data_IF_225105836196
#
_entry.id   IF_225105836196
#
_cell.length_a   1.000
_cell.length_b   1.000
_cell.length_c   1.000
_cell.angle_alpha   90.00
_cell.angle_beta   90.00
_cell.angle_gamma   90.00
#
_symmetry.space_group_name_H-M   'P 1'
#
loop_
_entity.id
_entity.type
_entity.pdbx_description
1 polymer ?
#
# COMPACT_ATOMS: atom_id res chain seq x y z
N UNK A 1 29.42 -34.91 -15.71
CA UNK A 1 28.47 -34.16 -14.94
C UNK A 1 28.76 -33.22 -13.90
N UNK A 2 29.56 -34.00 -12.95
CA UNK A 2 29.98 -33.17 -11.88
C UNK A 2 31.41 -32.07 -12.18
N UNK A 3 31.81 -32.19 -13.22
CA UNK A 3 33.10 -30.88 -14.07
C UNK A 3 32.07 -29.91 -14.57
N UNK A 4 30.81 -29.65 -14.98
CA UNK A 4 30.67 -28.95 -15.81
C UNK A 4 29.47 -27.95 -14.57
N UNK A 5 29.07 -28.84 -13.57
CA UNK A 5 28.65 -27.84 -12.54
C UNK A 5 29.61 -27.41 -11.58
N UNK A 6 30.71 -27.75 -11.38
CA UNK A 6 31.82 -26.92 -10.54
C UNK A 6 33.05 -25.72 -11.63
N UNK A 7 32.27 -25.43 -12.58
CA UNK A 7 33.11 -24.73 -13.18
C UNK A 7 32.55 -23.49 -12.86
N UNK A 8 33.48 -22.06 -12.59
CA UNK A 8 33.29 -21.10 -12.02
C UNK A 8 31.84 -20.34 -12.78
N UNK A 9 31.87 -20.12 -14.03
CA UNK A 9 30.68 -19.58 -14.60
C UNK A 9 29.36 -20.27 -14.56
N UNK A 10 29.44 -21.10 -14.15
CA UNK A 10 28.41 -22.46 -14.12
C UNK A 10 27.65 -22.14 -12.66
N UNK A 11 28.97 -22.17 -11.85
CA UNK A 11 28.58 -21.75 -10.35
C UNK A 11 27.82 -19.92 -9.79
N UNK A 12 28.59 -18.91 -10.79
CA UNK A 12 28.03 -18.23 -10.89
C UNK A 12 26.79 -17.42 -11.78
N UNK A 13 26.11 -18.30 -12.66
CA UNK A 13 24.89 -18.50 -13.14
C UNK A 13 23.67 -18.96 -12.18
N UNK A 14 24.13 -19.75 -11.51
CA UNK A 14 23.55 -20.86 -10.27
C UNK A 14 23.43 -19.71 -8.84
N UNK A 15 24.11 -18.92 -9.14
CA UNK A 15 24.09 -18.10 -7.80
C UNK A 15 23.11 -16.56 -8.33
N UNK A 16 23.39 -16.43 -9.33
CA UNK A 16 22.33 -14.93 -9.68
C UNK A 16 21.51 -15.55 -10.07
N UNK A 17 20.64 -16.90 -10.35
CA UNK A 17 19.29 -17.80 -11.01
C UNK A 17 19.24 -17.71 -9.01
N UNK A 18 19.66 -18.16 -8.53
CA UNK A 18 18.70 -18.05 -7.49
C UNK A 18 18.67 -16.53 -6.77
N UNK A 19 19.47 -15.70 -6.46
CA UNK A 19 19.52 -14.45 -6.03
C UNK A 19 18.64 -13.75 -6.70
N UNK A 20 17.71 -13.99 -8.32
CA UNK A 20 17.20 -13.50 -9.13
C UNK A 20 15.69 -14.05 -8.22
N UNK A 21 15.66 -15.55 -8.16
CA UNK A 21 14.38 -16.52 -7.55
C UNK A 21 13.93 -15.74 -6.30
N UNK A 22 15.25 -15.57 -5.19
CA UNK A 22 14.62 -15.11 -4.01
C UNK A 22 14.54 -13.39 -4.05
N UNK A 23 14.17 -12.57 -5.29
CA UNK A 23 14.21 -11.29 -4.83
C UNK A 23 13.77 -10.81 -5.80
N UNK A 24 12.48 -12.15 -6.64
CA UNK A 24 11.78 -12.05 -7.73
C UNK A 24 10.97 -10.31 -7.46
N UNK A 25 10.42 -9.77 -6.33
CA UNK A 25 9.52 -8.75 -6.21
C UNK A 25 10.56 -7.59 -6.37
N UNK A 26 11.78 -7.46 -6.08
CA UNK A 26 12.72 -6.23 -6.17
C UNK A 26 13.50 -5.78 -7.91
N UNK A 27 12.83 -7.27 -8.89
CA UNK A 27 13.56 -7.61 -9.87
C UNK A 27 13.00 -5.91 -10.34
N UNK A 28 14.03 -5.41 -11.40
CA UNK A 28 13.20 -4.30 -12.27
C UNK A 28 11.96 -4.64 -13.06
N UNK A 29 10.99 -3.61 -13.59
CA UNK A 29 9.66 -3.66 -13.52
C UNK A 29 8.55 -4.72 -13.05
N UNK A 30 8.96 -5.11 -11.89
CA UNK A 30 7.75 -6.20 -11.54
C UNK A 30 6.93 -5.27 -10.65
N UNK A 31 7.75 -4.57 -9.86
CA UNK A 31 7.02 -3.38 -9.06
C UNK A 31 5.30 -2.75 -10.30
N UNK A 32 5.76 -2.68 -11.34
CA UNK A 32 5.10 -1.96 -12.68
C UNK A 32 4.42 -3.21 -12.64
N UNK A 33 4.13 -4.30 -12.75
CA UNK A 33 3.45 -5.79 -13.35
C UNK A 33 2.37 -5.92 -12.12
N UNK A 34 2.76 -5.42 -10.99
CA UNK A 34 2.28 -5.68 -9.50
C UNK A 34 0.63 -4.54 -9.49
N UNK A 35 1.23 -3.40 -10.41
CA UNK A 35 0.40 -2.57 -10.25
C UNK A 35 -0.55 -2.85 -11.37
N UNK A 36 0.02 -2.95 -12.38
CA UNK A 36 -0.67 -3.74 -13.30
C UNK A 36 -1.45 -4.51 -13.57
N UNK A 37 -1.47 -5.63 -12.74
CA UNK A 37 -2.49 -6.47 -11.96
C UNK A 37 -3.15 -6.03 -10.98
N UNK A 38 -2.81 -4.97 -10.46
CA UNK A 38 -4.18 -4.23 -9.45
C UNK A 38 -5.38 -3.76 -10.18
N UNK A 39 -4.90 -3.38 -11.28
CA UNK A 39 -5.66 -2.07 -12.62
C UNK A 39 -6.54 -3.48 -13.44
N UNK A 40 -5.53 -4.44 -13.37
CA UNK A 40 -6.79 -5.26 -14.42
C UNK A 40 -8.35 -5.25 -14.06
N UNK A 41 -8.67 -4.75 -12.60
CA UNK A 41 -10.20 -4.85 -12.85
C UNK A 41 -10.44 -3.76 -13.45
N UNK A 42 -10.04 -2.30 -14.13
CA UNK A 42 -10.35 -1.36 -14.67
C UNK A 42 -10.95 -2.23 -16.21
N UNK A 43 -10.03 -3.26 -16.46
CA UNK A 43 -10.68 -3.97 -17.64
C UNK A 43 -11.99 -4.30 -17.68
N UNK A 44 -13.42 -4.27 -18.41
CA UNK A 44 -14.28 -4.87 -18.00
C UNK A 44 -14.45 -6.27 -18.18
N UNK A 45 -13.58 -6.45 -18.53
CA UNK A 45 -13.78 -8.57 -18.96
C UNK A 45 -13.20 -9.21 -17.96
N UNK A 46 -12.31 -8.66 -16.74
CA UNK A 46 -11.71 -8.99 -15.73
C UNK A 46 -12.43 -9.13 -14.09
N UNK A 47 -13.27 -7.89 -14.32
CA UNK A 47 -13.88 -7.39 -13.29
C UNK A 47 -14.34 -8.72 -12.95
N UNK A 48 -14.96 -8.89 -11.01
CA UNK A 48 -15.75 -9.34 -10.76
C UNK A 48 -17.62 -8.79 -10.88
N UNK A 49 -18.64 -9.54 -11.51
CA UNK A 49 -20.09 -8.85 -11.70
C UNK A 49 -20.52 -8.49 -10.50
N UNK A 50 -20.18 -8.56 -9.23
CA UNK A 50 -21.00 -7.74 -8.13
C UNK A 50 -21.06 -6.21 -7.99
N UNK A 51 -22.29 -5.88 -7.97
CA UNK A 51 -22.31 -4.53 -7.69
C UNK A 51 -21.72 -3.49 -6.78
N UNK A 52 -21.09 -2.67 -6.46
CA UNK A 52 -20.88 -1.49 -5.76
C UNK A 52 -22.36 -1.16 -5.04
N UNK A 53 -22.09 -1.43 -3.27
CA UNK A 53 -23.48 -1.28 -2.77
C UNK A 53 -22.59 0.27 -1.50
N UNK A 54 -23.74 0.66 -1.69
CA UNK A 54 -23.25 2.26 -0.66
C UNK A 54 -22.75 1.85 0.86
N UNK A 55 -22.96 0.64 1.42
CA UNK A 55 -22.18 0.18 2.52
C UNK A 55 -21.17 -0.68 2.58
N UNK A 56 -20.34 -0.37 1.18
CA UNK A 56 -19.31 -0.59 0.91
C UNK A 56 -17.93 0.16 1.16
N UNK A 57 -18.59 1.75 1.32
CA UNK A 57 -17.63 2.56 1.16
C UNK A 57 -16.54 2.83 1.37
N UNK A 58 -16.29 1.96 3.37
CA UNK A 58 -15.46 2.50 4.04
C UNK A 58 -15.14 0.36 4.02
N UNK A 59 -15.39 -0.46 3.23
CA UNK A 59 -15.01 -1.49 3.26
C UNK A 59 -13.65 -1.90 3.05
N UNK A 60 -12.61 -2.65 3.62
CA UNK A 60 -11.33 -2.75 3.34
C UNK A 60 -11.39 -4.03 2.16
N UNK A 61 -10.62 -3.45 1.33
CA UNK A 61 -9.76 -4.19 0.66
C UNK A 61 -8.68 -4.98 1.20
N UNK A 62 -8.65 -6.57 1.47
CA UNK A 62 -7.40 -7.56 1.49
C UNK A 62 -6.86 -7.85 0.55
N UNK A 63 -5.18 -7.54 0.79
CA UNK A 63 -4.20 -7.95 -0.15
C UNK A 63 -3.37 -8.84 0.69
N UNK A 64 -2.57 -9.62 0.05
CA UNK A 64 -1.15 -10.36 0.95
C UNK A 64 -0.19 -10.40 0.15
N UNK A 65 0.88 -9.86 0.83
CA UNK A 65 2.34 -9.67 -0.07
C UNK A 65 3.46 -10.59 1.03
N UNK A 66 4.49 -10.76 0.61
CA UNK A 66 5.78 -11.42 1.17
C UNK A 66 6.86 -9.92 1.13
N UNK A 67 7.78 -10.22 2.13
CA UNK A 67 8.55 -9.46 2.12
C UNK A 67 10.44 -10.73 1.17
N UNK A 68 10.98 -9.94 0.64
CA UNK A 68 12.11 -10.72 -0.36
C UNK A 68 13.14 -10.42 0.66
N UNK A 69 14.31 -10.77 0.03
CA UNK A 69 15.67 -10.79 0.70
C UNK A 69 16.40 -9.38 0.83
N UNK A 70 15.92 -8.63 -0.25
CA UNK A 70 16.82 -7.20 -0.91
C UNK A 70 15.24 -6.13 -0.50
N UNK A 71 14.22 -6.67 0.57
CA UNK A 71 13.32 -5.90 1.06
C UNK A 71 13.76 -6.10 2.62
N UNK A 72 15.03 -6.68 3.12
CA UNK A 72 15.71 -7.42 4.41
C UNK A 72 15.96 -6.22 4.92
N UNK A 73 16.29 -5.10 6.01
CA UNK A 73 17.60 -4.36 6.57
C UNK A 73 18.47 -4.86 6.89
N UNK A 74 19.50 -4.45 7.62
CA UNK A 74 20.47 -4.98 8.67
C UNK A 74 20.04 -5.21 9.78
N UNK A 75 18.91 -5.44 9.71
CA UNK A 75 18.34 -5.95 11.52
C UNK A 75 18.03 -7.15 10.82
N UNK A 76 17.56 -7.52 9.78
CA UNK A 76 16.93 -8.77 9.53
C UNK A 76 15.65 -8.20 9.44
N UNK A 77 14.99 -7.33 9.56
CA UNK A 77 13.47 -7.03 9.36
C UNK A 77 12.92 -6.09 8.18
N UNK A 78 11.60 -6.23 7.65
CA UNK A 78 11.53 -5.25 5.95
C UNK A 78 11.57 -4.55 6.43
N UNK A 79 12.36 -4.03 5.42
CA UNK A 79 13.14 -1.97 5.52
C UNK A 79 12.07 -1.56 5.75
N UNK A 80 11.62 0.11 6.29
CA UNK A 80 10.57 0.85 6.38
C UNK A 80 10.23 1.22 4.77
N UNK A 81 11.24 1.56 4.14
CA UNK A 81 11.16 1.88 2.73
C UNK A 81 9.74 0.87 1.60
N UNK A 82 10.29 -0.57 2.10
CA UNK A 82 9.65 -1.21 1.32
C UNK A 82 7.75 -1.73 1.72
N UNK A 83 8.25 -0.65 2.61
CA UNK A 83 6.22 -0.81 3.20
C UNK A 83 5.50 -0.08 1.54
N UNK A 84 6.26 0.90 1.67
CA UNK A 84 5.41 2.23 0.79
C UNK A 84 4.98 0.69 -0.98
N UNK A 85 6.08 0.48 -1.37
CA UNK A 85 5.47 -0.68 -2.29
C UNK A 85 5.15 -1.11 -2.58
N UNK A 86 4.42 -1.90 -1.38
CA UNK A 86 2.96 -3.01 -1.17
C UNK A 86 1.90 -2.18 -0.97
N UNK A 87 1.87 -1.24 0.06
CA UNK A 87 1.39 0.05 -0.25
C UNK A 87 0.59 0.39 -1.53
N UNK A 88 1.45 1.30 -2.30
CA UNK A 88 0.78 1.15 -3.61
C UNK A 88 0.04 0.09 -4.45
N UNK A 89 0.12 -0.97 -4.38
CA UNK A 89 0.03 -2.23 -5.22
C UNK A 89 -1.71 -2.10 -3.97
N UNK A 90 -1.71 -2.06 -2.83
CA UNK A 90 -2.78 -2.16 -2.23
C UNK A 90 -3.97 -1.25 -2.84
N UNK A 91 -3.23 0.06 -2.72
CA UNK A 91 -4.56 1.22 -2.81
C UNK A 91 -4.73 1.07 -4.24
N UNK A 92 -4.02 0.81 -5.16
CA UNK A 92 -4.22 0.75 -6.67
C UNK A 92 -5.12 -0.08 -6.94
N UNK A 93 -5.43 -1.32 -5.83
CA UNK A 93 -6.35 -2.61 -5.87
C UNK A 93 -7.66 -2.19 -5.34
N UNK A 94 -7.45 -0.96 -4.49
CA UNK A 94 -8.99 -0.16 -3.96
C UNK A 94 -9.25 0.49 -4.84
N UNK A 95 -8.40 1.42 -5.61
CA UNK A 95 -9.32 2.16 -6.61
C UNK A 95 -9.91 1.63 -7.80
N UNK A 96 -9.22 0.81 -8.17
CA UNK A 96 -9.45 -0.11 -9.79
C UNK A 96 -10.61 -0.85 -9.22
N UNK A 97 -11.26 -1.26 -7.90
CA UNK A 97 -12.37 -2.22 -7.34
C UNK A 97 -13.26 -1.17 -7.29
N UNK A 98 -12.74 0.38 -6.64
CA UNK A 98 -14.19 1.36 -6.73
C UNK A 98 -14.43 2.17 -7.66
N UNK A 99 -13.69 2.43 -8.36
CA UNK A 99 -13.83 3.62 -9.80
C UNK A 99 -13.84 2.90 -10.97
N UNK A 100 -14.33 1.42 -10.98
CA UNK A 100 -14.37 1.05 -12.04
C UNK A 100 -15.89 0.98 -12.79
N UNK A 101 -16.06 1.32 -13.61
CA UNK A 101 -17.42 1.62 -13.73
C UNK A 101 -18.67 0.29 -14.80
N UNK A 102 -19.73 0.31 -14.45
CA UNK A 102 -20.18 -0.29 -15.16
C UNK A 102 -20.70 -2.15 -14.59
N UNK A 103 -21.74 -2.90 -14.85
CA UNK A 103 -22.03 -4.35 -14.63
C UNK A 103 -21.90 -5.20 -15.96
N UNK A 104 -21.47 -6.27 -15.96
CA UNK A 104 -21.69 -7.27 -16.86
C UNK A 104 -21.29 -8.05 -16.16
N UNK A 105 -21.52 -9.85 -16.66
CA UNK A 105 -22.14 -11.36 -16.07
C UNK A 105 -20.36 -12.47 -15.84
N UNK A 106 -20.42 -12.75 -15.06
CA UNK A 106 -19.70 -13.53 -14.47
C UNK A 106 -18.25 -14.71 -15.58
N UNK A 107 -17.17 -14.68 -14.83
CA UNK A 107 -16.23 -16.07 -14.87
C UNK A 107 -15.29 -15.34 -13.73
N UNK A 108 -14.63 -16.31 -13.18
CA UNK A 108 -13.61 -16.35 -12.22
C UNK A 108 -12.28 -17.31 -12.36
N UNK A 109 -11.60 -16.40 -11.45
CA UNK A 109 -10.29 -17.62 -11.19
C UNK A 109 -10.28 -16.96 -9.50
N UNK A 110 -9.93 -18.12 -9.16
CA UNK A 110 -9.59 -18.34 -7.55
C UNK A 110 -7.80 -18.44 -7.70
N UNK A 111 -6.90 -17.77 -6.76
CA UNK A 111 -5.92 -18.13 -6.49
C UNK A 111 -5.69 -18.50 -5.02
N UNK A 112 -4.76 -19.36 -4.78
CA UNK A 112 -4.57 -19.28 -3.11
C UNK A 112 -3.05 -19.03 -3.31
N UNK A 113 -2.36 -18.30 -2.41
CA UNK A 113 -1.17 -17.99 -2.03
C UNK A 113 -0.78 -18.38 -0.22
N UNK A 114 -0.28 -19.89 -0.58
CA UNK A 114 0.66 -20.34 0.77
C UNK A 114 2.21 -19.84 0.68
N UNK A 115 2.50 -19.27 1.94
CA UNK A 115 3.47 -18.90 1.77
C UNK A 115 3.26 -18.35 3.27
N UNK A 116 4.60 -17.46 4.33
CA UNK A 116 5.09 -16.60 4.98
C UNK A 116 5.14 -15.20 4.41
N UNK A 117 3.46 -14.78 4.07
CA UNK A 117 3.46 -13.53 3.90
C UNK A 117 2.62 -12.82 4.99
N UNK A 118 2.18 -11.26 4.94
CA UNK A 118 1.41 -10.64 5.75
C UNK A 118 0.55 -10.45 5.25
N UNK A 119 -0.84 -9.72 5.54
CA UNK A 119 -2.10 -9.60 5.24
C UNK A 119 -1.65 -7.91 5.31
N UNK A 120 -2.44 -7.30 3.99
CA UNK A 120 -2.96 -5.98 4.14
C UNK A 120 -3.94 -5.29 4.26
N UNK A 121 -4.96 -4.75 4.62
CA UNK A 121 -6.45 -3.99 5.00
C UNK A 121 -6.13 -2.57 4.37
N UNK A 122 -7.01 -2.27 3.36
CA UNK A 122 -6.51 -1.04 2.79
C UNK A 122 -8.09 -0.52 2.53
N UNK A 123 -8.26 0.79 2.94
CA UNK A 123 -9.70 1.32 3.19
C UNK A 123 -9.57 2.98 2.89
N UNK A 124 -11.01 3.04 2.70
CA UNK A 124 -11.17 4.57 2.39
C UNK A 124 -11.51 5.29 4.39
N UNK A 125 -10.33 6.33 4.25
CA UNK A 125 -10.69 6.38 5.78
C UNK A 125 -11.19 7.65 5.77
N UNK A 126 -11.58 9.00 4.90
CA UNK A 126 -12.28 9.97 4.73
C UNK A 126 -12.20 10.80 3.60
N UNK A 127 -12.35 11.75 3.00
CA UNK A 127 -12.19 12.50 2.24
C UNK A 127 -12.83 14.02 2.52
N UNK A 128 -12.22 14.86 1.49
CA UNK A 128 -12.67 16.45 1.75
C UNK A 128 -12.90 16.77 0.18
N UNK A 129 -13.12 18.16 0.06
CA UNK A 129 -13.20 18.35 -1.15
C UNK A 129 -12.17 18.81 -2.41
N UNK A 130 -10.93 17.72 -1.65
CA UNK A 130 -9.65 18.00 -2.38
C UNK A 130 -8.69 17.09 -1.92
N UNK A 131 -9.03 16.52 -0.96
CA UNK A 131 -8.22 15.17 -0.41
C UNK A 131 -8.87 13.84 -0.57
N UNK A 132 -8.69 13.26 -0.58
CA UNK A 132 -9.20 11.36 -0.51
C UNK A 132 -7.97 10.43 0.03
N UNK A 133 -8.67 10.52 1.33
CA UNK A 133 -7.64 9.88 2.86
C UNK A 133 -7.53 8.04 2.47
N UNK A 134 -6.62 7.97 2.39
CA UNK A 134 -7.20 5.93 2.60
C UNK A 134 -5.55 5.43 3.75
N UNK A 135 -6.27 4.52 4.33
CA UNK A 135 -5.44 3.98 5.21
C UNK A 135 -5.60 2.55 4.69
N UNK A 136 -4.18 2.19 5.21
CA UNK A 136 -3.55 0.70 4.94
C UNK A 136 -2.63 0.29 6.12
N UNK A 137 -3.54 -1.06 6.81
CA UNK A 137 -2.58 -1.26 7.92
C UNK A 137 -1.87 -2.95 7.22
N UNK A 138 -0.84 -2.68 8.17
CA UNK A 138 0.18 -4.56 7.63
C UNK A 138 -0.23 -5.18 8.99
N UNK A 139 -0.59 -5.86 8.38
CA UNK A 139 -1.11 -7.53 9.68
C UNK A 139 -0.43 -8.38 9.43
N UNK A 140 -0.51 -9.31 10.14
CA UNK A 140 0.12 -10.95 10.76
C UNK A 140 -1.27 -11.38 9.44
N UNK A 141 -0.87 -12.54 8.66
CA UNK A 141 -1.62 -13.37 7.80
C UNK A 141 -2.46 -13.98 8.69
N UNK A 142 -3.98 -13.76 8.84
CA UNK A 142 -5.29 -14.27 9.46
C UNK A 142 -5.43 -13.89 10.37
N UNK A 143 -4.83 -12.73 10.90
CA UNK A 143 -5.61 -11.80 11.71
C UNK A 143 -6.93 -11.53 11.59
N UNK A 144 -7.80 -11.53 12.42
CA UNK A 144 -9.50 -10.72 12.39
C UNK A 144 -9.73 -10.89 10.84
N UNK A 145 -9.95 -11.63 10.53
CA UNK A 145 -10.81 -11.87 8.61
C UNK A 145 -12.03 -11.04 9.00
N UNK A 146 -11.65 -10.14 8.26
CA UNK A 146 -12.74 -9.15 8.07
C UNK A 146 -13.82 -9.88 7.34
N UNK A 147 -14.74 -10.54 7.95
CA UNK A 147 -15.74 -11.34 7.33
C UNK A 147 -16.07 -12.13 6.04
N UNK A 148 -16.71 -12.36 5.58
CA UNK A 148 -17.04 -12.72 4.03
C UNK A 148 -16.86 -11.73 3.45
N UNK A 149 -16.13 -11.77 2.08
CA UNK A 149 -15.57 -10.69 1.42
C UNK A 149 -16.80 -10.47 0.06
N UNK A 150 -17.44 -9.19 0.62
CA UNK A 150 -18.51 -9.14 -0.90
C UNK A 150 -18.58 -8.80 -2.14
N UNK A 151 -17.46 -8.47 -2.54
CA UNK A 151 -16.71 -7.85 -4.02
C UNK A 151 -16.10 -9.46 -4.93
N UNK A 152 -15.84 -10.60 -4.36
CA UNK A 152 -14.84 -11.90 -4.71
C UNK A 152 -16.06 -13.12 -4.95
N UNK A 153 -15.87 -13.27 -6.03
CA UNK A 153 -16.76 -14.35 -6.35
C UNK A 153 -15.53 -16.12 -5.69
N UNK A 154 -16.27 -16.86 -4.60
CA UNK A 154 -15.10 -17.40 -4.07
C UNK A 154 -14.48 -16.87 -3.34
N UNK A 155 -14.35 -16.62 -1.85
CA UNK A 155 -13.06 -17.57 -0.96
C UNK A 155 -13.82 -18.23 -0.06
N UNK A 156 -12.14 -19.18 0.12
CA UNK A 156 -12.69 -20.01 1.25
C UNK A 156 -13.02 -19.60 2.71
N UNK A 157 -14.63 -19.74 3.37
CA UNK A 157 -14.48 -19.30 4.23
C UNK A 157 -13.30 -19.50 5.13
N UNK A 158 -12.71 -18.22 5.92
CA UNK A 158 -11.82 -18.61 6.89
C UNK A 158 -12.65 -17.98 8.25
N UNK A 159 -13.23 -19.41 8.62
CA UNK A 159 -14.06 -19.49 9.36
C UNK A 159 -13.39 -18.61 10.89
N UNK A 160 -14.01 -17.50 11.43
CA UNK A 160 -13.67 -16.73 12.57
C UNK A 160 -14.02 -15.85 13.10
N UNK A 161 -15.20 -15.36 13.20
CA UNK A 161 -15.67 -14.16 13.79
C UNK A 161 -14.98 -13.89 15.25
N UNK A 162 -13.71 -13.57 15.07
CA UNK A 162 -13.02 -12.80 16.06
C UNK A 162 -12.88 -11.37 15.79
N UNK A 163 -13.73 -10.27 16.71
CA UNK A 163 -13.26 -9.08 16.80
C UNK A 163 -12.05 -9.24 16.48
N UNK A 164 -11.24 -8.32 15.88
CA UNK A 164 -9.91 -7.80 15.61
C UNK A 164 -9.08 -6.95 17.02
N UNK A 165 -9.03 -7.44 17.65
CA UNK A 165 -8.63 -8.04 19.31
C UNK A 165 -6.78 -8.25 19.09
N UNK A 166 -6.13 -7.40 18.45
CA UNK A 166 -4.88 -7.91 19.53
C UNK A 166 -3.80 -6.30 18.62
N UNK A 167 -3.16 -5.90 19.70
CA UNK A 167 -2.14 -4.74 19.18
C UNK A 167 -1.04 -5.55 18.93
N UNK A 168 -0.80 -7.02 18.81
CA UNK A 168 -0.24 -7.44 18.57
C UNK A 168 -0.10 -8.61 17.19
N UNK A 169 -1.02 -8.01 16.28
CA UNK A 169 -1.02 -8.16 14.74
C UNK A 169 -1.30 -7.35 13.80
N UNK A 170 -0.62 -5.97 14.20
CA UNK A 170 -0.09 -5.08 13.29
C UNK A 170 1.75 -4.42 13.69
N UNK A 171 2.25 -4.78 12.41
CA UNK A 171 3.28 -4.76 12.06
C UNK A 171 3.39 -3.15 11.67
N UNK A 172 2.34 -2.19 10.99
CA UNK A 172 2.69 -0.77 10.45
C UNK A 172 1.51 -0.30 10.04
N UNK A 173 1.25 0.85 10.14
CA UNK A 173 0.63 1.51 9.24
C UNK A 173 0.38 2.61 8.37
N UNK A 174 -0.39 2.80 7.40
CA UNK A 174 0.22 4.13 6.26
C UNK A 174 -1.12 4.57 5.99
N UNK A 175 -0.50 6.11 5.87
CA UNK A 175 -1.43 6.88 5.90
C UNK A 175 -1.35 7.93 4.54
N UNK A 176 -2.55 7.59 3.73
CA UNK A 176 -1.96 8.36 2.18
C UNK A 176 -2.99 9.30 2.10
N UNK A 177 -2.46 10.34 0.91
CA UNK A 177 -3.21 11.96 0.68
C UNK A 177 -3.12 11.87 -0.59
N UNK A 178 -4.41 11.57 -0.83
CA UNK A 178 -4.99 11.11 -2.67
C UNK A 178 -5.47 12.59 -3.16
N UNK A 179 -5.02 12.72 -4.53
CA UNK A 179 -5.83 14.08 -4.84
C UNK A 179 -6.33 13.32 -6.64
N UNK A 180 -7.69 13.37 -7.04
CA UNK A 180 -8.42 12.57 -8.32
C UNK A 180 -7.83 14.30 -9.50
N UNK A 181 -7.74 13.90 -10.25
CA UNK A 181 -6.93 15.21 -11.62
C UNK A 181 -7.72 14.21 -12.64
N UNK A 182 -8.61 15.46 -13.44
CA UNK A 182 -9.06 15.10 -14.96
C UNK A 182 -8.30 16.20 -15.46
N UNK A 183 -6.73 15.67 -16.26
CA UNK A 183 -6.46 16.98 -16.95
C UNK A 183 -5.32 17.54 -15.66
N UNK A 184 -5.55 19.10 -15.93
CA UNK A 184 -5.30 19.70 -14.40
C UNK A 184 -5.93 20.36 -13.91
N UNK A 185 -7.40 19.79 -14.07
CA UNK A 185 -8.54 20.00 -12.67
C UNK A 185 -8.43 19.02 -11.79
N UNK A 186 -8.68 19.44 -10.44
CA UNK A 186 -8.89 18.63 -9.59
C UNK A 186 -10.43 18.12 -9.01
N UNK A 187 -10.47 17.25 -9.03
CA UNK A 187 -12.09 16.44 -8.79
C UNK A 187 -12.55 16.20 -7.67
N UNK A 188 -13.45 16.75 -7.21
CA UNK A 188 -14.10 16.67 -5.57
C UNK A 188 -14.16 14.74 -5.37
N UNK A 189 -13.54 14.17 -4.36
CA UNK A 189 -13.29 12.92 -4.11
C UNK A 189 -14.97 12.20 -4.11
N UNK A 190 -15.89 13.60 -3.65
CA UNK A 190 -17.46 12.92 -2.97
C UNK A 190 -18.10 12.94 -4.72
N UNK A 191 -17.74 13.38 -5.77
CA UNK A 191 -18.57 13.26 -6.71
C UNK A 191 -17.60 12.31 -7.76
N UNK A 192 -16.44 12.19 -7.09
CA UNK A 192 -16.24 10.23 -7.95
C UNK A 192 -16.42 9.33 -7.12
N UNK A 193 -16.80 9.14 -5.95
CA UNK A 193 -17.75 8.22 -5.50
C UNK A 193 -19.36 8.28 -5.35
N UNK A 194 -19.68 9.44 -5.78
CA UNK A 194 -21.62 9.42 -6.75
C UNK A 194 -20.68 8.59 -7.71
N UNK A 195 -20.25 8.62 -9.04
CA UNK A 195 -20.18 8.48 -10.19
C UNK A 195 -19.85 7.34 -9.82
N UNK A 196 -19.46 6.62 -9.19
CA UNK A 196 -19.10 5.14 -8.68
C UNK A 196 -20.29 4.14 -8.07
N UNK A 197 -21.23 5.01 -7.83
CA UNK A 197 -22.79 4.41 -7.63
C UNK A 197 -22.15 4.12 -5.89
N UNK A 198 -21.50 4.93 -5.43
CA UNK A 198 -21.54 4.41 -3.93
C UNK A 198 -22.24 5.03 -2.96
N UNK A 199 -22.99 5.99 -3.57
CA UNK A 199 -24.12 6.99 -2.66
C UNK A 199 -25.20 6.29 -3.38
N UNK A 200 -26.37 6.61 -2.58
CA UNK A 200 -27.97 6.08 -3.42
C UNK A 200 -28.28 7.28 -4.24
N UNK A 201 -28.68 6.63 -4.94
CA UNK A 201 -29.30 8.15 -6.03
C UNK A 201 -30.46 8.51 -5.41
N UNK A 202 -31.29 9.64 -5.17
CA UNK A 202 -32.10 10.56 -4.99
C UNK A 202 -33.84 9.79 -4.45
N UNK A 203 -33.67 8.45 -5.05
CA UNK A 203 -35.22 8.33 -5.03
C UNK A 203 -35.61 7.58 -3.89
N UNK A 204 -36.11 8.06 -2.76
CA UNK A 204 -37.27 8.05 -1.95
C UNK A 204 -37.19 7.20 -0.89
N UNK A 205 -36.39 6.22 -1.08
CA UNK A 205 -35.52 5.03 0.13
C UNK A 205 -35.25 6.04 1.33
N UNK A 206 -36.22 5.94 2.57
CA UNK A 206 -36.28 5.95 3.88
C UNK A 206 -34.82 5.24 4.72
N UNK A 207 -34.55 4.45 4.39
CA UNK A 207 -33.56 2.92 4.60
C UNK A 207 -32.20 3.70 3.64
N UNK A 208 -32.39 4.39 2.67
CA UNK A 208 -30.95 4.95 2.25
C UNK A 208 -30.56 6.40 3.00
N UNK A 209 -31.37 6.80 3.61
CA UNK A 209 -31.48 8.33 4.13
C UNK A 209 -30.35 7.86 5.66
N UNK A 210 -30.95 7.16 6.41
CA UNK A 210 -30.41 6.50 7.85
C UNK A 210 -28.64 5.85 6.84
N UNK A 211 -29.22 5.23 5.89
CA UNK A 211 -27.32 4.55 5.43
C UNK A 211 -26.53 5.86 5.02
N UNK A 212 -27.01 6.85 4.59
CA UNK A 212 -26.32 8.10 4.08
C UNK A 212 -25.82 9.28 5.33
N UNK A 213 -26.32 9.14 6.94
CA UNK A 213 -25.98 9.72 7.60
C UNK A 213 -25.05 8.53 8.71
N UNK A 214 -25.04 7.43 8.06
CA UNK A 214 -23.74 6.73 9.21
C UNK A 214 -22.46 6.79 7.87
N UNK A 215 -22.92 6.91 6.72
CA UNK A 215 -21.30 7.55 5.96
C UNK A 215 -20.94 8.77 6.08
N UNK A 216 -21.76 9.39 6.34
CA UNK A 216 -20.96 10.96 6.81
C UNK A 216 -20.79 10.89 8.40
N UNK A 217 -21.30 10.36 8.94
CA UNK A 217 -20.48 10.05 10.45
C UNK A 217 -19.34 9.17 10.48
N UNK A 218 -19.33 8.50 9.94
CA UNK A 218 -17.57 7.20 9.65
C UNK A 218 -16.92 8.66 8.54
N UNK A 219 -17.26 9.19 7.50
CA UNK A 219 -16.11 10.16 7.33
C UNK A 219 -15.91 11.40 7.90
N UNK A 220 -16.67 12.04 8.80
CA UNK A 220 -16.37 12.66 9.76
C UNK A 220 -15.28 12.37 10.96
N UNK A 221 -15.39 11.71 11.30
CA UNK A 221 -14.72 10.74 12.00
C UNK A 221 -13.05 10.61 11.66
N UNK A 222 -13.15 9.86 10.53
CA UNK A 222 -12.17 9.69 9.46
C UNK A 222 -11.46 10.90 9.10
N UNK A 223 -11.95 12.17 9.26
CA UNK A 223 -11.75 12.98 8.78
C UNK A 223 -10.82 13.94 10.10
N UNK A 224 -11.27 13.62 10.71
CA UNK A 224 -10.40 14.19 12.41
C UNK A 224 -9.06 13.66 12.60
N UNK A 225 -9.43 12.55 12.71
CA UNK A 225 -7.74 11.36 11.92
C UNK A 225 -6.58 12.27 11.05
N UNK A 226 -7.35 11.95 9.86
CA UNK A 226 -6.92 12.71 9.14
C UNK A 226 -6.61 14.38 9.08
N UNK A 227 -7.08 15.08 9.92
CA UNK A 227 -6.55 16.26 10.10
C UNK A 227 -5.28 16.53 10.51
N UNK A 228 -4.56 15.26 11.33
CA UNK A 228 -3.17 15.34 11.36
C UNK A 228 -2.25 15.52 10.46
N UNK A 229 -2.80 15.23 9.11
CA UNK A 229 -1.90 15.59 7.81
C UNK A 229 -2.06 16.86 7.21
N UNK A 230 -2.92 18.20 8.24
CA UNK A 230 -3.57 19.24 7.74
C UNK A 230 -2.22 20.27 7.93
N UNK A 231 -2.20 21.35 6.82
CA UNK A 231 -1.45 22.43 6.63
C UNK A 231 -0.88 22.73 7.90
N UNK A 232 -1.65 22.95 9.10
CA UNK A 232 -1.80 23.53 10.40
C UNK A 232 -0.75 22.77 10.93
N UNK A 233 -1.25 21.29 10.95
CA UNK A 233 -0.26 20.63 11.51
C UNK A 233 1.44 20.44 11.35
N UNK A 234 1.55 20.29 9.95
CA UNK A 234 2.45 20.08 9.08
C UNK A 234 3.29 21.44 9.06
N UNK A 235 2.86 22.79 9.40
CA UNK A 235 3.87 23.95 9.37
C UNK A 235 3.97 24.37 11.07
N UNK A 236 3.07 23.07 12.00
CA UNK A 236 3.65 23.27 13.44
C UNK A 236 4.62 22.10 13.11
N UNK A 237 4.86 21.32 12.87
CA UNK A 237 5.57 20.42 12.64
C UNK A 237 7.16 21.00 12.17
N UNK A 238 6.79 21.82 11.48
CA UNK A 238 8.05 22.27 10.52
C UNK A 238 8.22 23.34 11.09
N UNK A 239 7.61 23.45 11.88
CA UNK A 239 7.97 25.18 13.09
C UNK A 239 8.82 24.10 14.09
N UNK A 240 8.58 23.20 14.45
CA UNK A 240 9.32 22.24 15.79
C UNK A 240 11.03 22.02 15.25
N UNK A 241 11.07 22.29 13.49
CA UNK A 241 12.55 22.22 12.87
C UNK A 241 12.93 23.17 13.13
N UNK A 242 13.83 23.18 14.21
CA UNK A 242 13.72 25.10 14.61
C UNK A 242 14.93 25.63 13.34
N UNK A 243 14.47 26.09 13.29
CA UNK A 243 14.52 27.27 11.68
C UNK A 243 16.00 28.17 11.85
N UNK A 244 16.66 27.41 11.43
CA UNK A 244 17.88 28.99 10.37
C UNK A 244 19.25 29.23 11.06
N UNK A 245 19.20 29.72 12.77
CA UNK A 245 20.11 29.99 12.99
C UNK A 245 20.70 29.31 14.05
N UNK A 246 20.77 28.23 14.23
CA UNK A 246 21.50 26.92 14.82
C UNK A 246 22.33 26.05 14.46
N UNK A 247 23.40 25.60 14.68
CA UNK A 247 24.25 24.76 14.53
C UNK A 247 23.31 23.78 14.27
N UNK A 248 23.94 23.02 13.05
CA UNK A 248 23.62 22.19 12.47
C UNK A 248 24.71 20.92 12.50
N UNK A 249 24.43 19.39 13.61
CA UNK A 249 25.29 18.57 13.88
C UNK A 249 26.09 17.89 12.88
N UNK A 250 25.33 18.55 11.43
CA UNK A 250 26.93 17.63 10.06
C UNK A 250 26.06 18.25 8.81
N UNK A 251 26.70 18.17 7.53
CA UNK A 251 26.61 17.98 6.80
C UNK A 251 27.04 16.56 6.19
N UNK A 252 26.48 15.27 5.35
CA UNK A 252 27.22 14.12 4.83
C UNK A 252 26.17 14.14 3.75
N UNK A 253 27.06 13.26 2.67
CA UNK A 253 26.80 12.86 1.80
C UNK A 253 26.03 11.14 1.97
N UNK A 254 25.03 10.69 1.21
CA UNK A 254 24.78 9.12 1.50
C UNK A 254 25.32 8.62 1.10
N UNK A 255 26.51 8.54 1.29
CA UNK A 255 27.68 7.47 0.47
C UNK A 255 27.59 7.07 -0.71
N UNK A 256 26.78 7.76 -1.39
CA UNK A 256 26.42 7.36 -2.84
C UNK A 256 27.51 7.59 -4.13
N UNK A 257 27.74 6.34 -4.62
CA UNK A 257 28.81 6.24 -5.82
C UNK A 257 30.13 6.43 -5.99
N UNK A 258 31.12 5.82 -6.52
CA UNK A 258 32.30 5.32 -6.54
C UNK A 258 33.49 6.16 -5.47
N UNK A 259 32.73 7.54 -5.44
CA UNK A 259 33.83 8.13 -4.45
C UNK A 259 33.40 8.13 -2.76
N UNK A 260 32.00 8.10 -2.54
CA UNK A 260 31.45 7.67 -1.34
C UNK A 260 31.36 6.59 -0.73
N UNK A 261 31.56 5.60 -1.79
CA UNK A 261 31.97 3.84 -1.16
C UNK A 261 33.67 3.86 -0.87
N UNK A 262 34.51 4.51 -1.74
CA UNK A 262 35.57 5.03 -1.59
C UNK A 262 35.97 5.43 0.26
N UNK A 263 35.44 6.90 -0.11
CA UNK A 263 35.49 7.60 1.46
C UNK A 263 35.54 6.95 2.68
N UNK A 264 34.07 6.52 2.46
CA UNK A 264 33.48 5.25 3.42
C UNK A 264 34.96 4.14 3.79
N UNK A 265 35.12 3.54 2.90
CA UNK A 265 36.10 2.35 3.28
C UNK A 265 37.05 2.96 4.00
N UNK A 266 37.67 4.06 3.16
CA UNK A 266 39.16 4.73 3.59
C UNK A 266 38.71 5.34 5.62
N UNK A 267 37.52 5.66 5.60
CA UNK A 267 37.30 6.25 7.16
C UNK A 267 37.02 5.10 8.35
N UNK A 268 36.73 3.94 7.81
CA UNK A 268 36.32 2.84 8.21
C UNK A 268 38.03 1.93 8.46
N UNK A 269 38.46 1.85 7.36
CA UNK A 269 39.81 1.59 7.43
C UNK A 269 40.81 3.00 8.63
N UNK A 270 40.44 3.78 8.96
CA UNK A 270 41.24 4.76 9.77
C UNK A 270 41.82 5.23 9.22
N UNK A 271 42.14 5.33 7.40
CA UNK A 271 43.38 6.33 6.56
C UNK A 271 42.91 7.39 6.19
N UNK A 272 40.99 7.95 6.86
CA UNK A 272 40.78 9.56 6.50
C UNK A 272 40.09 10.09 7.28
N UNK A 273 40.91 10.51 8.39
CA UNK A 273 39.64 10.79 10.35
C UNK A 273 39.10 12.45 9.64
N UNK A 274 38.84 13.10 8.86
CA UNK A 274 38.33 14.05 8.66
C UNK A 274 37.12 14.18 7.50
N UNK A 275 35.82 14.47 7.66
CA UNK A 275 34.81 14.37 6.97
C UNK A 275 34.33 15.65 6.37
N UNK A 276 34.94 16.00 5.18
CA UNK A 276 34.77 17.53 4.25
C UNK A 276 34.31 17.48 3.17
N UNK A 277 32.87 17.01 2.88
CA UNK A 277 32.33 17.55 1.49
C UNK A 277 31.05 18.38 1.94
#
# INVERSE_FOLDING_TARGET
MLSILLNPSSICLALLLALCAFNLKSLPFIWHLRVLNAFRFTIRTLRPPVALRPSMVFQPIITTSSADLFETDFNLHKTNSSYFSDADVARARLMSTLFAAAPARTRGPGGRSSGSGFGLWTRILAWDDKWFYVVTHFVRKGAGCPGESSLYPIQTPRGGSGEAETEGDLYATALSRCVFKSGRKTVVPGDMLRLAGLFPCDEGDEDGESSLADVEQQRLRGLELAHTLGRENQLALEAEFNGGEGEVLGRHTDGAGIAGVVLTLLQLAGLKRTSYL
#
